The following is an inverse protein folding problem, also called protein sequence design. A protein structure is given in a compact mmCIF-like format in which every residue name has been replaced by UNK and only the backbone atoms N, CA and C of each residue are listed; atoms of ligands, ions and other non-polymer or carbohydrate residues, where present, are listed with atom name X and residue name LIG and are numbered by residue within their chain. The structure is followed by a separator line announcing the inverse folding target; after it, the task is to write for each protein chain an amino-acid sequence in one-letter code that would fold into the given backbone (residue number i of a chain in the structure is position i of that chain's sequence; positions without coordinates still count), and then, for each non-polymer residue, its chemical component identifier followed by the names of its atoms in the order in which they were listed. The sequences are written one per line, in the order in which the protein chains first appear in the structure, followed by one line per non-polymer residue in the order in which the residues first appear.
data_IF_946204130172
#
_entry.id   IF_946204130172
#
_cell.length_a   1.000
_cell.length_b   1.000
_cell.length_c   1.000
_cell.angle_alpha   90.00
_cell.angle_beta   90.00
_cell.angle_gamma   90.00
#
_symmetry.space_group_name_H-M   'P 1'
#
loop_
_entity.id
_entity.type
_entity.pdbx_description
1 polymer ?
#
# COMPACT_ATOMS: atom_id res chain seq x y z
N UNK A 1 8.99 -18.72 27.55
CA UNK A 1 8.68 -19.36 26.29
C UNK A 1 8.35 -18.53 25.13
N UNK A 2 9.94 -18.19 24.68
CA UNK A 2 9.70 -16.89 23.15
C UNK A 2 9.23 -17.87 21.86
N UNK A 3 7.42 -17.18 21.80
CA UNK A 3 6.51 -18.08 20.45
C UNK A 3 7.41 -16.81 19.49
N UNK A 4 8.88 -17.37 18.63
CA UNK A 4 9.19 -16.78 17.46
C UNK A 4 7.83 -16.30 16.71
N UNK A 5 7.66 -14.54 16.97
CA UNK A 5 6.89 -14.12 16.40
C UNK A 5 7.19 -14.30 14.66
N UNK A 6 6.27 -15.11 13.90
CA UNK A 6 5.99 -15.31 12.53
C UNK A 6 5.41 -14.23 11.67
N UNK A 7 6.63 -13.69 10.85
CA UNK A 7 5.91 -12.30 10.39
C UNK A 7 5.67 -12.91 8.74
N UNK A 8 4.42 -12.68 8.07
CA UNK A 8 3.99 -12.99 6.76
C UNK A 8 4.78 -11.98 6.21
N UNK A 9 5.61 -12.74 4.85
CA UNK A 9 6.23 -12.23 3.41
C UNK A 9 5.70 -11.56 2.57
N UNK A 10 5.53 -10.67 2.02
CA UNK A 10 4.81 -9.77 0.81
C UNK A 10 5.59 -9.98 -0.24
N UNK A 11 5.88 -10.47 -1.34
CA UNK A 11 6.46 -10.44 -2.53
C UNK A 11 6.01 -9.14 -3.49
N UNK A 12 6.49 -8.06 -3.91
CA UNK A 12 5.93 -7.28 -4.98
C UNK A 12 6.80 -6.55 -5.56
N UNK A 13 6.31 -5.95 -6.75
CA UNK A 13 7.42 -5.71 -7.59
C UNK A 13 6.74 -4.67 -7.66
N UNK A 14 7.94 -3.31 -8.61
CA UNK A 14 6.99 -2.01 -9.36
C UNK A 14 7.94 -1.96 -10.65
N UNK A 15 7.06 -1.66 -11.32
CA UNK A 15 7.06 -1.25 -12.84
C UNK A 15 8.79 0.02 -13.39
N UNK A 16 9.38 -0.09 -14.02
CA UNK A 16 10.41 0.66 -14.15
C UNK A 16 10.03 2.05 -14.03
N UNK A 17 9.92 3.40 -13.12
CA UNK A 17 9.39 4.48 -13.87
C UNK A 17 10.33 5.69 -12.74
N UNK A 18 10.35 6.59 -12.85
CA UNK A 18 11.10 8.07 -12.21
C UNK A 18 10.74 7.78 -10.79
N UNK A 19 9.59 7.06 -10.85
CA UNK A 19 8.66 7.76 -9.22
C UNK A 19 8.45 6.38 -9.08
N UNK A 20 9.22 5.37 -8.97
CA UNK A 20 9.62 3.81 -9.15
C UNK A 20 9.66 4.04 -6.98
N UNK A 21 10.42 4.87 -6.73
CA UNK A 21 10.95 4.92 -5.36
C UNK A 21 10.07 5.53 -4.12
N UNK A 22 9.04 5.97 -4.89
CA UNK A 22 7.52 6.28 -4.03
C UNK A 22 6.31 5.01 -3.80
N UNK A 23 6.62 4.03 -4.56
CA UNK A 23 6.14 2.54 -4.64
C UNK A 23 6.80 1.77 -3.42
N UNK A 24 7.99 2.06 -3.64
CA UNK A 24 8.73 1.05 -2.81
C UNK A 24 9.04 1.86 -1.16
N UNK A 25 8.43 3.21 -1.15
CA UNK A 25 8.22 3.62 0.14
C UNK A 25 7.06 3.47 0.76
N UNK A 26 6.32 3.59 -0.20
CA UNK A 26 4.65 3.00 0.27
C UNK A 26 4.53 1.93 1.38
N UNK A 27 5.27 0.71 0.77
CA UNK A 27 5.48 -0.32 1.20
C UNK A 27 5.78 -0.71 2.35
N UNK A 28 7.42 -0.32 2.64
CA UNK A 28 8.14 0.04 4.05
C UNK A 28 6.89 0.98 4.89
N UNK A 29 6.22 1.85 4.74
CA UNK A 29 5.46 2.24 5.96
C UNK A 29 4.25 1.49 6.24
N UNK A 30 3.53 -0.27 5.10
CA UNK A 30 3.14 -1.15 5.65
C UNK A 30 3.68 -2.02 6.39
N UNK A 31 4.97 -2.06 6.26
CA UNK A 31 5.98 -2.80 7.05
C UNK A 31 6.31 -2.30 8.25
N UNK A 32 6.38 -1.27 8.76
CA UNK A 32 6.47 -0.01 9.81
C UNK A 32 5.29 -0.71 10.56
N UNK A 33 3.87 -0.07 10.05
CA UNK A 33 2.81 0.09 10.65
C UNK A 33 2.09 -1.09 11.34
N UNK A 34 2.88 -2.39 10.52
CA UNK A 34 2.33 -3.61 11.25
C UNK A 34 3.11 -4.28 12.09
N UNK A 35 4.09 -3.33 12.97
CA UNK A 35 4.75 -3.77 14.56
C UNK A 35 5.10 -5.29 14.02
N UNK A 36 5.93 -5.79 13.03
CA UNK A 36 6.65 -7.04 12.76
C UNK A 36 6.13 -7.97 12.71
N UNK A 37 4.49 -7.97 12.09
CA UNK A 37 3.92 -9.19 11.30
C UNK A 37 4.05 -9.15 9.48
N UNK A 38 4.23 -8.01 9.12
CA UNK A 38 4.39 -8.29 7.77
C UNK A 38 5.88 -7.81 7.51
N UNK A 39 6.48 -8.33 6.56
CA UNK A 39 7.79 -8.08 5.87
C UNK A 39 7.43 -8.24 4.37
N UNK A 40 8.00 -6.89 3.78
CA UNK A 40 8.01 -6.81 2.06
C UNK A 40 8.98 -6.65 1.85
N UNK A 41 8.87 -7.37 0.81
CA UNK A 41 10.46 -7.84 -0.30
C UNK A 41 10.19 -7.61 -1.69
N UNK A 42 11.02 -6.73 -2.39
CA UNK A 42 10.76 -6.23 -3.56
C UNK A 42 11.31 -7.40 -4.56
N UNK A 43 11.21 -8.14 -5.45
CA UNK A 43 11.62 -8.90 -6.00
C UNK A 43 11.88 -8.28 -7.56
N UNK A 44 12.62 -8.49 -8.37
CA UNK A 44 13.16 -8.52 -9.57
C UNK A 44 12.50 -8.54 -11.16
N UNK A 45 11.54 -9.63 -10.94
CA UNK A 45 10.79 -10.02 -11.83
C UNK A 45 8.83 -9.48 -11.43
N UNK A 46 8.29 -9.32 -12.30
CA UNK A 46 6.46 -9.40 -12.23
C UNK A 46 6.04 -10.76 -11.53
N UNK A 47 6.91 -11.93 -12.63
CA UNK A 47 5.99 -13.10 -12.19
C UNK A 47 6.26 -13.52 -10.69
N UNK A 48 7.41 -12.94 -9.79
CA UNK A 48 7.49 -13.88 -9.00
C UNK A 48 6.39 -12.47 -7.89
N UNK A 49 6.02 -11.78 -8.25
CA UNK A 49 5.59 -10.83 -7.19
C UNK A 49 3.67 -10.89 -6.60
N UNK A 50 3.18 -10.62 -5.88
CA UNK A 50 2.12 -10.62 -5.43
C UNK A 50 1.28 -9.53 -6.11
N UNK A 51 1.72 -8.34 -5.41
CA UNK A 51 1.49 -7.39 -5.42
C UNK A 51 2.28 -6.54 -6.43
N UNK A 52 2.03 -5.77 -7.80
CA UNK A 52 2.48 -4.98 -8.46
C UNK A 52 2.39 -3.68 -9.00
N UNK A 53 3.02 -3.05 -8.77
CA UNK A 53 2.66 -1.17 -9.00
C UNK A 53 2.73 -0.98 -10.59
N UNK A 54 1.75 -0.45 -11.24
CA UNK A 54 2.09 -0.38 -12.71
C UNK A 54 1.51 1.43 -12.80
N UNK A 55 2.74 2.16 -13.44
CA UNK A 55 2.19 3.10 -14.09
C UNK A 55 1.59 3.38 -15.37
N UNK A 56 0.56 3.66 -14.95
CA UNK A 56 -0.67 4.10 -16.24
C UNK A 56 -0.30 5.96 -16.77
N UNK A 57 -0.70 5.57 -18.32
CA UNK A 57 -0.29 7.03 -19.18
C UNK A 57 -1.35 7.80 -18.50
N UNK A 58 -1.11 9.15 -18.85
CA UNK A 58 -1.94 10.50 -18.42
C UNK A 58 -3.17 10.45 -19.34
N UNK A 59 -3.15 9.77 -20.65
CA UNK A 59 -4.31 9.62 -21.20
C UNK A 59 -5.81 8.09 -21.01
N UNK A 60 -5.17 7.80 -19.87
CA UNK A 60 -6.26 7.11 -19.35
C UNK A 60 -7.47 7.17 -18.38
N UNK A 61 -8.63 7.40 -18.03
CA UNK A 61 -9.47 7.49 -17.78
C UNK A 61 -9.53 7.63 -15.75
N UNK A 62 -9.30 8.24 -14.90
CA UNK A 62 -9.55 8.11 -13.47
C UNK A 62 -8.42 8.64 -12.59
N UNK A 63 -8.98 9.16 -11.57
CA UNK A 63 -8.11 10.22 -10.67
C UNK A 63 -6.77 9.76 -10.31
N UNK A 64 -6.59 8.76 -9.51
CA UNK A 64 -5.55 8.55 -8.97
C UNK A 64 -4.36 6.86 -8.94
N UNK A 65 -5.86 6.14 -9.04
CA UNK A 65 -5.46 4.87 -9.35
C UNK A 65 -6.34 4.04 -8.86
N UNK A 66 -5.96 2.39 -8.68
CA UNK A 66 -7.18 1.22 -8.25
C UNK A 66 -6.17 0.13 -7.85
N UNK A 67 -6.21 -0.63 -6.87
CA UNK A 67 -6.42 -2.13 -6.70
C UNK A 67 -6.86 -3.20 -7.20
N UNK A 68 -6.81 -3.53 -8.00
CA UNK A 68 -7.23 -5.18 -9.40
C UNK A 68 -6.79 -5.98 -8.19
N UNK A 69 -8.04 -7.41 -7.80
CA UNK A 69 -7.32 -8.59 -7.48
C UNK A 69 -7.55 -9.41 -8.53
N UNK A 70 -6.76 -10.47 -9.11
CA UNK A 70 -7.19 -11.07 -10.16
C UNK A 70 -5.99 -12.32 -9.51
N UNK A 71 -6.84 -13.90 -10.30
CA UNK A 71 -5.98 -15.27 -10.23
C UNK A 71 -5.01 -15.05 -11.17
N UNK A 72 -3.82 -15.37 -11.18
CA UNK A 72 -2.36 -15.45 -12.04
C UNK A 72 -2.61 -17.11 -11.78
N UNK A 73 -2.15 -17.92 -12.65
CA UNK A 73 -1.64 -19.50 -12.50
C UNK A 73 -2.00 -20.08 -11.16
N UNK A 74 -3.64 -20.03 -10.89
CA UNK A 74 -4.11 -20.22 -9.24
C UNK A 74 -3.37 -19.61 -8.05
N UNK A 75 -2.58 -18.03 -8.27
CA UNK A 75 -2.85 -17.48 -7.23
C UNK A 75 -3.09 -15.90 -7.23
N UNK A 76 -3.82 -15.66 -6.47
CA UNK A 76 -3.74 -14.04 -5.94
C UNK A 76 -2.38 -13.07 -6.33
N UNK A 77 -2.83 -12.52 -6.95
CA UNK A 77 -2.35 -11.25 -7.61
C UNK A 77 -2.85 -9.97 -7.66
N UNK A 78 -2.43 -8.94 -6.93
CA UNK A 78 -2.81 -7.49 -7.15
C UNK A 78 -2.11 -6.84 -7.93
N UNK A 79 -2.90 -6.54 -8.58
CA UNK A 79 -2.45 -5.23 -9.71
C UNK A 79 -2.65 -3.53 -9.30
N UNK A 80 -1.36 -2.70 -8.54
CA UNK A 80 -1.80 -1.85 -8.27
C UNK A 80 -1.23 -0.70 -9.28
N UNK A 81 -2.93 0.20 -9.88
CA UNK A 81 -2.51 0.67 -10.88
C UNK A 81 -2.28 2.23 -10.58
N UNK A 82 -1.27 2.69 -10.53
CA UNK A 82 -1.00 4.07 -10.62
C UNK A 82 -1.20 4.95 -11.33
N UNK A 83 -2.45 6.25 -11.06
CA UNK A 83 -2.19 7.71 -12.52
C UNK A 83 -1.66 8.85 -11.97
N UNK A 84 -1.00 9.46 -12.84
CA UNK A 84 -0.40 10.46 -12.07
C UNK A 84 -0.86 11.73 -13.07
N UNK A 85 -2.16 11.83 -13.59
CA UNK A 85 -2.82 12.57 -14.17
C UNK A 85 -2.70 14.18 -13.13
N UNK A 86 -3.52 13.83 -12.17
CA UNK A 86 -3.63 15.04 -10.65
C UNK A 86 -2.23 15.24 -10.77
N UNK A 87 -0.90 14.14 -10.40
CA UNK A 87 0.45 15.05 -9.95
C UNK A 87 1.19 15.65 -10.76
N UNK A 88 0.61 15.39 -12.49
CA UNK A 88 1.42 15.80 -13.36
C UNK A 88 1.00 17.28 -13.72
N UNK A 89 -0.16 17.42 -12.74
CA UNK A 89 -1.15 19.21 -13.60
C UNK A 89 -0.62 20.20 -12.21
N UNK A 90 0.51 19.55 -11.38
CA UNK A 90 0.50 20.03 -9.97
C UNK A 90 1.84 20.67 -10.08
N UNK A 91 1.93 22.45 -9.98
CA UNK A 91 3.11 23.13 -9.71
C UNK A 91 4.15 22.91 -8.81
N UNK A 92 3.85 22.71 -7.56
CA UNK A 92 4.98 22.28 -6.38
C UNK A 92 5.56 20.37 -6.95
N UNK A 93 6.41 20.71 -7.03
CA UNK A 93 7.19 19.16 -7.48
C UNK A 93 6.93 18.29 -5.92
N UNK A 94 6.98 18.86 -5.00
CA UNK A 94 6.98 17.73 -3.65
C UNK A 94 5.46 17.44 -3.29
N UNK A 95 4.27 18.54 -3.87
CA UNK A 95 3.26 17.97 -3.94
C UNK A 95 2.77 17.14 -4.67
N UNK A 96 3.44 16.99 -6.04
CA UNK A 96 3.17 16.31 -7.39
C UNK A 96 3.35 15.00 -6.77
N UNK A 97 4.97 14.65 -6.03
CA UNK A 97 5.12 13.54 -5.18
C UNK A 97 4.42 12.72 -4.23
N UNK A 98 3.55 14.08 -3.85
CA UNK A 98 2.92 13.64 -2.46
C UNK A 98 1.61 13.31 -2.74
N UNK A 99 0.93 13.55 -4.10
CA UNK A 99 -0.06 12.98 -4.55
C UNK A 99 0.28 11.57 -4.65
N UNK A 100 1.15 10.92 -6.15
CA UNK A 100 1.77 9.83 -6.19
C UNK A 100 1.90 8.75 -4.84
N UNK A 101 2.79 9.42 -4.16
CA UNK A 101 3.21 8.69 -2.57
C UNK A 101 1.61 7.87 -2.19
N UNK A 102 0.87 9.20 -1.60
CA UNK A 102 -0.43 8.74 -1.23
C UNK A 102 -1.19 7.64 -1.93
N UNK A 103 -1.09 7.79 -2.94
CA UNK A 103 -1.77 6.99 -4.20
C UNK A 103 -1.33 5.25 -4.00
N UNK A 104 0.14 5.17 -3.77
CA UNK A 104 1.02 4.45 -4.17
C UNK A 104 0.22 3.76 -2.42
N UNK A 105 0.04 4.27 -1.18
CA UNK A 105 0.02 4.15 0.33
C UNK A 105 -1.55 3.32 0.10
N UNK A 106 -2.54 4.44 -0.49
CA UNK A 106 -3.50 3.75 -0.45
C UNK A 106 -4.27 2.62 -0.88
N UNK A 107 -4.11 2.54 -2.49
CA UNK A 107 -3.85 1.43 -3.00
C UNK A 107 -3.06 0.05 -2.50
N UNK A 108 -2.33 0.46 -2.33
CA UNK A 108 -1.32 -0.79 -1.45
C UNK A 108 -2.31 -1.37 -0.19
N UNK A 109 -2.92 -0.25 0.34
CA UNK A 109 -3.90 -0.45 1.58
C UNK A 109 -4.89 -1.69 1.63
N UNK A 110 -5.46 -1.38 -0.33
CA UNK A 110 -6.83 -2.16 -0.38
C UNK A 110 -5.93 -3.54 -0.89
N UNK A 111 -4.76 -3.76 -1.58
CA UNK A 111 -4.40 -4.93 -1.82
C UNK A 111 -4.09 -5.70 -0.23
N UNK A 112 -3.69 -5.52 0.69
CA UNK A 112 -3.46 -6.01 1.98
C UNK A 112 -4.78 -5.89 2.77
N UNK A 113 -5.60 -5.55 2.00
CA UNK A 113 -7.29 -5.71 2.36
C UNK A 113 -8.06 -4.76 3.31
N UNK A 114 -6.94 -3.99 3.44
CA UNK A 114 -7.92 -2.70 4.18
C UNK A 114 -9.26 -2.38 3.56
N UNK A 115 -10.67 -1.78 4.28
CA UNK A 115 -11.23 -1.13 3.75
C UNK A 115 -11.11 0.23 3.56
N UNK A 116 -12.19 1.24 2.95
CA UNK A 116 -12.45 3.08 2.86
C UNK A 116 -12.66 2.97 4.85
N UNK A 117 -12.67 4.03 5.14
CA UNK A 117 -13.09 4.72 6.34
C UNK A 117 -12.94 5.92 5.92
N UNK A 118 -14.19 7.01 6.83
CA UNK A 118 -15.11 7.87 6.96
C UNK A 118 -13.98 8.95 7.67
N UNK A 119 -12.71 8.31 8.35
CA UNK A 119 -12.13 9.14 9.15
C UNK A 119 -10.97 9.81 8.72
N UNK A 120 -11.24 11.14 8.38
CA UNK A 120 -10.59 12.23 7.27
C UNK A 120 -9.09 11.96 7.53
N UNK A 121 -8.36 11.70 8.57
CA UNK A 121 -7.21 11.55 9.18
C UNK A 121 -6.60 10.07 8.43
N UNK A 122 -7.03 9.40 7.93
CA UNK A 122 -6.91 7.95 7.70
C UNK A 122 -6.26 8.17 5.76
N UNK A 123 -5.01 7.43 5.91
CA UNK A 123 -5.30 7.18 4.54
C UNK A 123 -5.85 5.98 3.32
N UNK A 124 -6.67 5.47 4.66
CA UNK A 124 -7.61 4.37 3.57
C UNK A 124 -8.76 5.42 3.90
N UNK A 125 -9.43 6.90 3.89
CA UNK A 125 -10.47 7.80 3.66
C UNK A 125 -10.97 8.00 2.17
N UNK A 126 -12.03 7.13 2.57
CA UNK A 126 -12.91 7.52 1.11
C UNK A 126 -13.42 8.89 1.14
N UNK A 127 -13.14 9.64 -0.40
CA UNK A 127 -13.54 10.76 -0.86
C UNK A 127 -15.21 10.28 -1.24
N UNK A 128 -15.49 9.97 -1.19
CA UNK A 128 -17.58 9.83 -1.29
C UNK A 128 -18.00 10.09 0.10
N UNK A 129 -17.22 10.11 1.31
CA UNK A 129 -18.25 10.65 2.35
C UNK A 129 -17.58 12.27 2.38
N UNK A 130 -17.21 12.70 1.22
CA UNK A 130 -16.92 14.46 1.00
C UNK A 130 -15.64 14.53 1.42
N UNK A 131 -15.75 15.72 1.62
CA UNK A 131 -14.01 16.43 2.67
C UNK A 131 -12.87 17.40 0.89
N UNK A 132 -12.41 17.59 1.93
CA UNK A 132 -11.21 18.28 0.89
C UNK A 132 -9.89 17.59 0.70
N UNK A 133 -10.54 17.48 -0.72
CA UNK A 133 -8.97 16.87 -1.53
C UNK A 133 -7.95 17.39 -1.63
N UNK A 134 -8.06 19.02 -1.93
CA UNK A 134 -6.54 19.29 -1.77
C UNK A 134 -5.93 19.53 -0.54
N UNK A 135 -6.71 20.19 0.77
CA UNK A 135 -6.31 19.24 2.14
C UNK A 135 -6.01 18.13 2.63
N UNK A 136 -6.46 16.91 1.87
CA UNK A 136 -6.38 15.53 2.00
C UNK A 136 -4.12 15.77 2.34
N UNK A 137 -4.18 16.27 0.64
CA UNK A 137 -2.48 15.96 0.31
C UNK A 137 -2.08 17.28 1.20
N UNK A 138 -2.58 18.47 1.16
CA UNK A 138 -1.58 19.14 1.59
C UNK A 138 -1.47 19.40 3.49
N UNK A 139 -1.96 18.49 4.24
CA UNK A 139 -1.95 18.09 5.48
C UNK A 139 -0.61 17.14 5.29
N UNK A 140 -0.21 16.41 4.74
CA UNK A 140 0.65 15.77 4.50
C UNK A 140 2.12 16.24 3.77
N UNK A 141 1.77 16.71 2.69
CA UNK A 141 2.93 18.01 2.04
C UNK A 141 3.54 18.66 2.93
N UNK A 142 2.61 19.65 4.18
CA UNK A 142 3.07 20.18 5.25
C UNK A 142 4.12 19.72 5.86
N UNK A 143 4.50 18.17 6.26
CA UNK A 143 5.07 18.05 7.04
C UNK A 143 6.74 17.21 6.78
N UNK A 144 6.63 17.45 5.25
CA UNK A 144 7.71 17.52 4.06
C UNK A 144 8.79 18.33 4.13
N UNK A 145 9.93 18.04 4.30
CA UNK A 145 10.95 19.35 3.59
C UNK A 145 11.43 18.60 2.49
N UNK A 146 11.50 17.57 2.00
CA UNK A 146 12.26 16.75 0.73
C UNK A 146 11.77 15.44 0.63
N UNK A 147 11.73 15.25 -0.65
CA UNK A 147 11.47 13.84 -1.21
C UNK A 147 12.40 12.99 -0.05
N UNK A 148 13.28 12.86 1.08
CA UNK A 148 13.89 12.15 1.40
C UNK A 148 12.81 11.55 2.78
N UNK A 149 11.61 11.86 3.00
CA UNK A 149 10.77 12.31 3.88
C UNK A 149 9.82 11.74 4.08
N UNK A 150 9.32 10.92 2.70
CA UNK A 150 8.51 9.68 2.12
C UNK A 150 8.97 8.54 2.50
N UNK A 151 10.22 8.49 3.61
CA UNK A 151 11.03 7.09 4.40
C UNK A 151 10.61 7.06 6.03
N UNK A 152 10.11 8.89 6.22
CA UNK A 152 10.65 8.79 7.77
C UNK A 152 9.23 9.40 8.21
N UNK A 153 8.76 9.88 7.65
CA UNK A 153 7.24 10.42 8.37
C UNK A 153 6.14 9.59 7.52
N UNK A 154 5.22 9.01 7.88
CA UNK A 154 4.45 7.91 8.49
C UNK A 154 2.77 8.76 7.49
N UNK A 155 2.16 8.13 6.42
CA UNK A 155 0.97 8.76 5.92
C UNK A 155 -0.06 8.19 6.69
N UNK A 156 0.24 6.76 7.41
CA UNK A 156 -0.56 5.27 8.03
C UNK A 156 -0.85 6.15 9.36
N UNK A 157 -1.96 6.29 9.59
CA UNK A 157 -3.06 6.72 11.10
C UNK A 157 -3.14 5.50 11.88
N UNK A 158 -3.93 5.86 12.84
CA UNK A 158 -3.82 4.47 14.17
C UNK A 158 -5.12 3.70 13.57
N UNK A 159 -6.04 4.29 12.77
CA UNK A 159 -6.80 3.70 11.98
C UNK A 159 -6.62 2.61 11.39
N UNK A 160 -5.53 3.20 10.21
CA UNK A 160 -5.30 1.81 9.21
C UNK A 160 -4.51 1.22 9.92
N UNK A 161 -3.25 1.64 10.72
CA UNK A 161 -2.48 0.28 11.40
C UNK A 161 -2.97 -0.33 11.99
N UNK A 162 -4.50 -0.34 12.85
CA UNK A 162 -5.17 -0.77 13.37
C UNK A 162 -6.17 -2.10 12.70
N UNK A 163 -6.71 -1.83 11.36
CA UNK A 163 -7.22 -2.88 10.23
C UNK A 163 -6.09 -3.61 9.86
N UNK A 164 -4.83 -2.88 9.38
CA UNK A 164 -3.77 -3.50 9.06
C UNK A 164 -3.38 -4.95 9.82
N UNK A 165 -3.51 -4.72 11.59
CA UNK A 165 -2.68 -5.67 12.43
C UNK A 165 -3.73 -6.90 12.67
N UNK A 166 -5.18 -6.13 12.33
CA UNK A 166 -6.60 -7.40 12.80
C UNK A 166 -6.06 -8.28 11.41
N UNK A 167 -6.30 -7.49 10.45
CA UNK A 167 -5.65 -8.27 8.94
C UNK A 167 -4.90 -9.65 9.43
N UNK A 168 -3.52 -9.02 9.38
CA UNK A 168 -2.16 -9.92 9.30
C UNK A 168 -2.99 -10.96 10.57
N UNK A 169 -3.17 -10.38 12.04
CA UNK A 169 -3.79 -11.72 13.03
C UNK A 169 -4.54 -12.92 12.37
N UNK A 170 -5.87 -12.49 11.59
CA UNK A 170 -6.28 -13.15 11.19
C UNK A 170 -5.74 -14.27 9.88
N UNK A 171 -4.45 -13.94 9.07
CA UNK A 171 -4.06 -14.69 7.70
C UNK A 171 -2.75 -15.54 8.52
N UNK A 172 -2.41 -14.88 9.29
CA UNK A 172 -1.26 -15.92 10.59
C UNK A 172 -2.04 -17.03 11.19
N UNK A 173 -3.32 -16.75 11.81
CA UNK A 173 -4.71 -18.27 12.27
C UNK A 173 -4.83 -18.49 11.32
N UNK A 174 -5.12 -18.19 10.08
CA UNK A 174 -5.36 -19.20 8.90
C UNK A 174 -4.34 -20.24 8.72
N UNK A 175 -3.46 -19.40 8.10
CA UNK A 175 -1.97 -20.42 8.04
C UNK A 175 -1.80 -21.37 8.97
N UNK A 176 -1.70 -21.01 10.01
CA UNK A 176 -1.77 -21.97 10.98
C UNK A 176 -2.42 -23.38 11.52
N UNK A 177 -4.12 -22.77 10.55
CA UNK A 177 -5.01 -23.90 10.94
C UNK A 177 -4.76 -24.61 9.45
N UNK A 178 -4.13 -24.20 8.62
CA UNK A 178 -4.29 -25.44 7.61
C UNK A 178 -2.48 -26.25 7.80
N UNK A 179 -1.79 -25.97 8.21
CA UNK A 179 -0.65 -26.36 8.25
C UNK A 179 -0.29 -27.92 9.43
N UNK A 180 -1.51 -27.85 10.23
CA UNK A 180 -1.67 -28.93 11.37
C UNK A 180 -3.15 -30.33 10.67
N UNK A 181 -2.64 -30.79 9.27
CA UNK A 181 -2.89 -32.17 8.80
C UNK A 181 -2.35 -32.71 9.12
N UNK A 182 -2.25 -33.33 10.73
CA UNK A 182 -1.75 -34.68 10.98
C UNK A 182 -2.08 -35.73 9.41
N UNK A 183 -1.04 -37.02 9.51
CA UNK A 183 -1.23 -37.47 8.68
C UNK A 183 -2.37 -38.52 9.06
N UNK A 184 -3.00 -39.15 8.75
CA UNK A 184 -4.29 -40.45 8.80
C UNK A 184 -2.83 -41.22 9.12
N UNK A 185 -3.31 -42.21 10.41
CA UNK A 185 -2.63 -43.75 10.55
C UNK A 185 -3.00 -44.40 9.06
#
# INVERSE_FOLDING_TARGET
MNLLAFALTLLYWVDPHPEAPLAHAAMKQWEAASEGKLIVKAVDKEDDAELRFRWLNPQYRGLYGSSIAKMVKGKLVHDLVINGTMANEEKDPLLAATILFLTCVHESGHALGLQHTRDFADIMYSFEYGGDLQEYFARYRRQLQSREDFKKVSPVAKGDAAQLRAILDKRMRSETRSGGGAPNP
#
